data_IF_526152132484
#
_entry.id   IF_526152132484
#
_cell.length_a   1.000
_cell.length_b   1.000
_cell.length_c   1.000
_cell.angle_alpha   90.00
_cell.angle_beta   90.00
_cell.angle_gamma   90.00
#
_symmetry.space_group_name_H-M   'P 1'
#
loop_
_entity.id
_entity.type
_entity.pdbx_description
1 polymer ?
#
# COMPACT_ATOMS: atom_id res chain seq x y z
N UNK A 1 11.06 -72.77 -40.04
CA UNK A 1 9.87 -71.87 -40.21
C UNK A 1 9.90 -70.98 -39.27
N UNK A 2 9.75 -71.92 -38.09
CA UNK A 2 9.54 -70.30 -36.89
C UNK A 2 10.68 -69.68 -36.61
N UNK A 3 11.81 -70.53 -36.62
CA UNK A 3 13.21 -69.15 -36.30
C UNK A 3 12.94 -67.99 -37.28
N UNK A 4 12.62 -68.46 -38.11
CA UNK A 4 13.36 -67.13 -39.49
C UNK A 4 11.94 -65.88 -39.29
N UNK A 5 10.72 -66.89 -39.06
CA UNK A 5 9.53 -65.25 -38.07
C UNK A 5 10.06 -64.60 -37.53
N UNK A 6 10.65 -65.14 -36.12
CA UNK A 6 10.81 -64.83 -34.59
C UNK A 6 12.04 -63.60 -34.97
N UNK A 7 12.91 -64.22 -35.81
CA UNK A 7 14.38 -63.33 -36.46
C UNK A 7 13.83 -61.53 -36.87
N UNK A 8 12.50 -62.07 -37.95
CA UNK A 8 11.88 -61.26 -38.53
C UNK A 8 11.49 -60.33 -37.76
N UNK A 9 10.80 -60.55 -37.09
CA UNK A 9 9.84 -60.10 -35.65
C UNK A 9 10.83 -59.01 -35.25
N UNK A 10 12.02 -59.77 -34.06
CA UNK A 10 13.04 -58.92 -34.08
C UNK A 10 13.45 -57.89 -34.36
N UNK A 11 14.34 -58.02 -35.64
CA UNK A 11 14.02 -56.85 -37.08
C UNK A 11 13.21 -56.21 -36.56
N UNK A 12 12.57 -55.83 -36.70
CA UNK A 12 10.88 -55.36 -37.22
C UNK A 12 10.84 -54.59 -35.91
N UNK A 13 11.27 -54.85 -34.54
CA UNK A 13 11.04 -54.64 -33.57
C UNK A 13 12.32 -53.36 -33.44
N UNK A 14 13.01 -53.96 -33.64
CA UNK A 14 14.73 -52.92 -33.25
C UNK A 14 14.61 -52.09 -34.03
N UNK A 15 14.24 -51.56 -35.45
CA UNK A 15 14.08 -51.03 -36.58
C UNK A 15 12.70 -49.86 -36.27
N UNK A 16 12.08 -49.82 -35.38
CA UNK A 16 10.71 -48.88 -35.58
C UNK A 16 11.08 -48.10 -34.78
N UNK A 17 10.47 -46.78 -35.53
CA UNK A 17 10.66 -45.47 -34.59
C UNK A 17 9.33 -45.04 -34.66
N UNK A 18 9.21 -44.19 -33.57
CA UNK A 18 8.15 -43.20 -33.27
C UNK A 18 8.06 -41.62 -33.14
N UNK A 19 7.95 -41.24 -33.78
CA UNK A 19 7.97 -39.63 -33.01
C UNK A 19 7.20 -38.66 -32.91
N UNK A 20 5.64 -39.62 -33.21
CA UNK A 20 4.41 -39.16 -32.98
C UNK A 20 3.67 -39.83 -32.55
N UNK A 21 2.40 -39.02 -30.95
CA UNK A 21 1.83 -40.23 -30.58
C UNK A 21 0.70 -41.90 -31.29
N UNK A 22 0.79 -40.77 -32.63
CA UNK A 22 -0.27 -41.84 -33.75
C UNK A 22 0.54 -43.12 -33.83
N UNK A 23 2.36 -42.71 -34.03
CA UNK A 23 2.86 -43.91 -34.50
C UNK A 23 3.27 -44.61 -33.58
N UNK A 24 3.29 -44.04 -32.04
CA UNK A 24 3.00 -45.02 -31.26
C UNK A 24 2.47 -45.74 -30.77
N UNK A 25 1.56 -45.12 -31.02
CA UNK A 25 -0.13 -46.04 -30.97
C UNK A 25 -0.10 -47.70 -32.10
N UNK A 26 0.59 -47.04 -33.35
CA UNK A 26 0.43 -48.01 -34.34
C UNK A 26 1.04 -49.14 -33.97
N UNK A 27 2.65 -48.61 -33.14
CA UNK A 27 3.80 -49.65 -32.58
C UNK A 27 3.07 -50.21 -31.49
N UNK A 28 2.08 -50.12 -31.01
CA UNK A 28 1.81 -50.72 -29.45
C UNK A 28 0.13 -51.73 -30.04
N UNK A 29 -0.66 -51.15 -31.21
CA UNK A 29 -1.09 -52.38 -31.97
C UNK A 29 -0.21 -53.16 -32.50
N UNK A 30 0.53 -53.01 -32.99
CA UNK A 30 1.46 -54.28 -34.04
C UNK A 30 2.13 -55.16 -33.32
N UNK A 31 2.85 -54.68 -32.16
CA UNK A 31 3.48 -55.76 -31.50
C UNK A 31 3.39 -55.70 -29.99
N UNK A 32 2.40 -55.22 -29.39
CA UNK A 32 2.27 -55.23 -27.99
C UNK A 32 0.75 -56.08 -27.87
N UNK A 33 0.02 -55.13 -28.26
CA UNK A 33 -1.63 -55.74 -28.23
C UNK A 33 -1.69 -57.51 -28.25
N UNK A 34 -3.78 -57.76 -27.60
CA UNK A 34 -3.59 -59.37 -27.94
C UNK A 34 -3.03 -60.23 -29.32
N UNK A 35 -4.06 -59.17 -29.87
CA UNK A 35 -4.23 -59.32 -31.95
C UNK A 35 -2.62 -58.84 -32.42
N UNK A 36 -1.57 -58.50 -32.11
CA UNK A 36 0.03 -58.21 -32.22
C UNK A 36 0.53 -59.36 -33.25
N UNK A 37 1.85 -59.29 -33.85
CA UNK A 37 2.04 -60.61 -34.45
C UNK A 37 2.97 -61.33 -33.18
N UNK A 38 3.37 -60.57 -31.90
CA UNK A 38 4.16 -61.00 -30.50
C UNK A 38 2.52 -62.09 -30.37
N UNK A 39 1.65 -61.46 -30.21
CA UNK A 39 -0.03 -62.24 -29.80
C UNK A 39 -0.42 -63.92 -30.77
N UNK A 40 -0.01 -63.66 -32.16
CA UNK A 40 0.00 -64.62 -32.82
C UNK A 40 0.76 -65.88 -32.18
N UNK A 41 2.18 -65.05 -32.14
CA UNK A 41 3.47 -66.21 -31.37
C UNK A 41 3.12 -66.86 -30.44
N UNK A 42 2.36 -66.25 -29.18
CA UNK A 42 1.68 -67.08 -28.38
C UNK A 42 0.47 -67.95 -29.01
N UNK A 43 -0.29 -67.66 -29.74
CA UNK A 43 -1.34 -68.82 -30.15
C UNK A 43 -0.81 -69.72 -30.83
N UNK A 44 0.52 -69.73 -31.91
CA UNK A 44 1.20 -70.94 -32.23
C UNK A 44 1.91 -71.89 -31.50
N UNK A 45 1.86 -71.95 -29.73
CA UNK A 45 2.32 -72.77 -28.82
C UNK A 45 1.12 -74.17 -28.60
N UNK A 46 0.22 -73.78 -29.18
CA UNK A 46 -1.15 -74.91 -28.79
C UNK A 46 -0.62 -75.48 -30.22
N UNK A 47 0.14 -75.79 -31.06
CA UNK A 47 0.45 -76.02 -31.63
C UNK A 47 1.87 -77.46 -32.12
N UNK A 48 2.77 -76.74 -31.32
CA UNK A 48 4.09 -76.94 -31.34
C UNK A 48 4.18 -78.57 -29.97
N UNK A 49 4.87 -79.17 -30.58
CA UNK A 49 5.09 -80.53 -29.80
C UNK A 49 5.96 -80.56 -28.29
N UNK A 50 4.98 -81.33 -27.31
CA UNK A 50 5.64 -80.51 -25.90
C UNK A 50 7.16 -81.03 -25.35
N UNK A 51 7.20 -81.38 -25.98
CA UNK A 51 9.37 -81.48 -25.78
C UNK A 51 9.66 -80.49 -26.67
N UNK A 52 9.48 -79.41 -27.06
CA UNK A 52 9.67 -78.17 -27.72
C UNK A 52 9.20 -76.78 -27.15
N UNK A 53 8.20 -76.77 -26.65
CA UNK A 53 7.32 -75.55 -25.75
C UNK A 53 7.54 -74.79 -24.73
N UNK A 54 8.92 -75.50 -24.09
CA UNK A 54 9.35 -75.15 -23.40
C UNK A 54 10.33 -73.86 -23.79
N UNK A 55 11.43 -74.27 -24.69
CA UNK A 55 12.02 -73.35 -25.56
C UNK A 55 11.25 -72.49 -26.49
N UNK A 56 10.63 -73.01 -27.40
CA UNK A 56 9.82 -72.27 -27.91
C UNK A 56 8.97 -70.76 -26.93
N UNK A 57 8.68 -71.24 -25.64
CA UNK A 57 8.11 -70.21 -24.86
C UNK A 57 8.96 -69.09 -24.02
N UNK A 58 10.35 -69.87 -24.18
CA UNK A 58 11.05 -68.88 -23.70
C UNK A 58 11.41 -67.68 -24.77
N UNK A 59 11.62 -68.29 -25.85
CA UNK A 59 11.88 -67.53 -26.79
C UNK A 59 10.72 -66.20 -26.97
N UNK A 60 9.83 -66.97 -27.48
CA UNK A 60 8.59 -65.89 -27.67
C UNK A 60 8.45 -64.89 -26.28
N UNK A 61 8.72 -64.88 -24.94
CA UNK A 61 8.54 -64.36 -24.16
C UNK A 61 9.83 -63.03 -24.12
N UNK A 62 11.14 -63.82 -24.65
CA UNK A 62 12.15 -62.69 -24.84
C UNK A 62 11.54 -61.86 -25.78
N UNK A 63 11.17 -62.10 -26.78
CA UNK A 63 10.61 -61.30 -28.01
C UNK A 63 9.50 -59.87 -27.23
N UNK A 64 8.73 -60.84 -26.46
CA UNK A 64 7.40 -59.56 -26.19
C UNK A 64 8.71 -58.71 -25.05
N UNK A 65 9.45 -59.13 -24.12
CA UNK A 65 9.64 -57.97 -23.51
C UNK A 65 10.86 -57.36 -24.21
N UNK A 66 11.30 -57.47 -25.33
CA UNK A 66 12.07 -56.80 -25.83
C UNK A 66 11.13 -55.45 -27.25
N UNK A 67 10.20 -56.10 -27.08
CA UNK A 67 8.86 -55.03 -27.56
C UNK A 67 8.55 -53.78 -27.01
N UNK A 68 8.57 -54.69 -25.27
CA UNK A 68 7.82 -53.70 -24.11
C UNK A 68 9.20 -52.88 -23.85
N UNK A 69 10.21 -52.98 -24.10
CA UNK A 69 11.52 -51.98 -23.99
C UNK A 69 11.60 -51.00 -25.19
N UNK A 70 11.52 -51.79 -25.66
CA UNK A 70 11.05 -50.70 -27.43
C UNK A 70 10.29 -49.46 -27.06
N UNK A 71 9.09 -50.06 -26.60
CA UNK A 71 8.08 -49.41 -26.70
C UNK A 71 7.94 -48.33 -25.69
N UNK A 72 8.84 -48.52 -24.23
CA UNK A 72 9.12 -47.59 -23.73
C UNK A 72 10.16 -46.38 -24.01
N UNK A 73 10.90 -47.00 -24.50
CA UNK A 73 12.05 -46.09 -25.07
C UNK A 73 11.57 -45.12 -26.00
N UNK A 74 9.88 -45.94 -27.20
CA UNK A 74 9.77 -44.80 -27.81
C UNK A 74 8.48 -43.60 -27.29
N UNK A 75 8.34 -44.03 -26.19
CA UNK A 75 7.49 -43.00 -25.10
C UNK A 75 8.21 -41.88 -24.73
N UNK A 76 9.42 -42.20 -24.13
CA UNK A 76 10.34 -41.31 -23.64
C UNK A 76 10.70 -40.09 -25.28
N UNK A 77 11.02 -40.91 -25.90
CA UNK A 77 11.25 -40.25 -27.08
C UNK A 77 10.52 -38.95 -27.23
N UNK A 78 9.31 -39.57 -27.84
CA UNK A 78 7.88 -38.89 -28.04
C UNK A 78 7.82 -37.52 -26.73
N UNK A 79 7.73 -38.12 -25.61
CA UNK A 79 7.19 -36.98 -24.59
C UNK A 79 8.40 -36.19 -24.77
N UNK A 80 10.21 -36.33 -24.72
CA UNK A 80 10.86 -35.37 -24.85
C UNK A 80 11.03 -34.28 -26.47
N UNK A 81 10.38 -34.88 -27.31
CA UNK A 81 9.84 -33.73 -28.39
C UNK A 81 8.39 -33.13 -28.24
N UNK A 82 7.91 -33.49 -27.56
CA UNK A 82 6.53 -32.51 -27.19
C UNK A 82 7.06 -31.43 -26.13
N UNK A 83 7.47 -32.26 -25.03
CA UNK A 83 8.27 -30.95 -24.12
C UNK A 83 8.94 -30.18 -24.80
N UNK A 84 9.44 -30.03 -26.11
CA UNK A 84 10.45 -28.79 -26.57
C UNK A 84 9.68 -27.92 -27.47
N UNK A 85 8.51 -28.49 -27.93
CA UNK A 85 7.67 -27.92 -29.05
C UNK A 85 6.57 -26.74 -28.04
N UNK A 86 6.23 -26.85 -26.54
CA UNK A 86 5.52 -25.91 -25.46
C UNK A 86 5.95 -25.08 -25.50
N UNK A 87 7.64 -24.38 -25.22
CA UNK A 87 8.15 -23.30 -24.50
C UNK A 87 8.63 -22.28 -25.95
N UNK A 88 8.00 -22.52 -27.40
CA UNK A 88 8.83 -21.97 -27.97
C UNK A 88 7.72 -21.08 -28.89
N UNK A 89 6.58 -20.85 -28.33
CA UNK A 89 5.32 -20.08 -28.90
C UNK A 89 5.48 -18.47 -28.02
N UNK A 90 6.30 -18.53 -27.28
CA UNK A 90 6.15 -17.13 -26.53
C UNK A 90 7.58 -16.40 -27.13
N UNK A 91 7.10 -15.38 -27.55
CA UNK A 91 7.88 -14.31 -28.26
C UNK A 91 8.52 -13.13 -26.54
N UNK A 92 9.84 -14.12 -26.56
CA UNK A 92 9.88 -12.70 -25.55
C UNK A 92 11.06 -11.18 -25.66
N UNK A 93 11.01 -10.94 -27.46
CA UNK A 93 11.03 -9.91 -27.89
C UNK A 93 10.15 -8.95 -27.95
N UNK A 94 8.87 -9.74 -27.75
CA UNK A 94 7.89 -8.35 -27.75
C UNK A 94 7.97 -7.49 -26.46
N UNK A 95 7.81 -6.23 -26.46
CA UNK A 95 7.48 -5.37 -25.19
C UNK A 95 6.73 -5.91 -24.25
N UNK A 96 7.08 -5.74 -22.81
CA UNK A 96 6.15 -6.07 -22.12
C UNK A 96 4.69 -5.22 -22.10
N UNK A 97 3.58 -5.45 -21.82
CA UNK A 97 2.37 -5.06 -21.70
C UNK A 97 2.14 -3.88 -20.91
N UNK A 98 2.46 -2.71 -20.82
CA UNK A 98 2.84 -1.68 -20.25
C UNK A 98 1.39 -1.09 -19.88
N UNK A 99 1.66 -2.26 -18.43
CA UNK A 99 0.21 -1.74 -17.23
C UNK A 99 0.79 -0.71 -16.35
N UNK A 100 0.13 0.45 -16.94
CA UNK A 100 0.71 1.46 -15.96
C UNK A 100 0.47 1.40 -14.33
N UNK A 101 1.36 1.47 -14.17
CA UNK A 101 1.59 1.46 -12.43
C UNK A 101 0.69 2.99 -12.22
N UNK A 102 0.00 2.82 -11.43
CA UNK A 102 -0.51 3.40 -10.62
C UNK A 102 0.35 4.63 -9.54
N UNK A 103 -0.13 5.89 -9.02
CA UNK A 103 0.42 6.53 -8.30
C UNK A 103 0.04 6.76 -6.41
N UNK A 104 1.02 6.92 -5.21
CA UNK A 104 0.12 7.63 -4.50
C UNK A 104 -0.56 9.47 -4.53
N UNK A 105 -1.26 8.73 -4.23
CA UNK A 105 -1.93 10.59 -4.22
C UNK A 105 -1.22 10.99 -3.38
N UNK A 106 -0.88 12.88 -4.17
CA UNK A 106 0.38 13.49 -3.09
C UNK A 106 -0.35 13.80 -1.86
N UNK A 107 -1.29 14.07 -1.66
CA UNK A 107 -1.75 14.02 0.24
C UNK A 107 -1.79 12.92 1.09
N UNK A 108 -1.99 12.01 0.48
CA UNK A 108 -1.56 10.55 0.84
C UNK A 108 0.02 10.34 1.09
N UNK A 109 0.63 10.46 0.27
CA UNK A 109 2.04 10.76 0.08
C UNK A 109 2.91 11.95 1.05
N UNK A 110 2.11 13.26 0.99
CA UNK A 110 2.54 14.21 2.56
C UNK A 110 2.75 13.32 3.81
N UNK A 111 0.60 13.03 3.85
CA UNK A 111 0.65 12.79 5.74
C UNK A 111 1.39 11.14 5.95
N UNK A 112 1.54 10.47 4.93
CA UNK A 112 2.45 9.61 5.21
C UNK A 112 4.13 9.91 5.45
N UNK A 113 4.60 10.83 4.78
CA UNK A 113 5.82 11.17 5.27
C UNK A 113 5.88 12.13 6.94
N UNK A 114 4.30 12.99 6.60
CA UNK A 114 4.65 13.56 8.38
C UNK A 114 4.63 12.52 9.75
N UNK A 115 3.37 11.53 9.59
CA UNK A 115 3.60 10.55 10.38
C UNK A 115 5.25 9.50 10.46
N UNK A 116 5.55 9.69 9.67
CA UNK A 116 7.28 8.86 9.59
C UNK A 116 7.78 10.02 10.62
N UNK A 117 8.02 11.01 10.00
CA UNK A 117 8.99 11.86 10.95
C UNK A 117 8.83 11.87 12.49
N UNK A 118 7.14 12.11 12.80
CA UNK A 118 6.89 11.91 13.90
C UNK A 118 6.98 11.36 14.61
N UNK A 119 6.46 9.75 13.80
CA UNK A 119 6.80 8.71 14.64
C UNK A 119 8.29 8.00 15.14
N UNK A 120 9.69 8.87 14.38
CA UNK A 120 10.83 8.57 14.83
C UNK A 120 10.74 9.71 15.81
N UNK A 121 10.27 9.97 16.19
CA UNK A 121 10.61 10.73 18.15
C UNK A 121 10.04 10.71 18.60
N UNK A 122 8.71 9.66 18.51
CA UNK A 122 7.89 8.65 19.67
C UNK A 122 6.94 9.27 19.65
N UNK A 123 5.74 9.79 18.62
CA UNK A 123 4.74 10.01 18.68
C UNK A 123 3.95 8.75 18.69
N UNK A 124 2.72 8.25 18.86
CA UNK A 124 1.72 7.09 18.01
C UNK A 124 0.99 8.24 17.38
N UNK A 125 -0.23 6.95 16.61
CA UNK A 125 -0.91 7.65 15.80
C UNK A 125 -2.25 7.62 16.71
N UNK A 126 -2.91 8.04 16.55
CA UNK A 126 -4.69 7.74 17.25
C UNK A 126 -5.78 8.85 15.97
N UNK A 127 -6.56 8.09 16.10
CA UNK A 127 -7.33 8.39 15.13
C UNK A 127 -8.94 8.74 15.98
N UNK A 128 -9.91 9.00 15.24
CA UNK A 128 -11.78 9.74 16.01
C UNK A 128 -12.42 9.81 14.37
N UNK A 129 -13.13 9.91 15.28
CA UNK A 129 -15.05 9.98 14.76
C UNK A 129 -14.94 11.51 13.88
N UNK A 130 -15.12 11.09 13.03
CA UNK A 130 -15.65 13.03 11.67
C UNK A 130 -16.78 13.46 12.37
N UNK A 131 -17.54 13.00 13.09
CA UNK A 131 -18.73 13.48 14.11
C UNK A 131 -18.46 13.76 14.71
N UNK A 132 -18.16 14.71 15.60
CA UNK A 132 -18.26 14.94 17.16
C UNK A 132 -19.63 15.86 17.74
N UNK A 133 -19.49 15.35 19.15
CA UNK A 133 -20.66 16.47 20.09
C UNK A 133 -19.61 17.53 20.54
N UNK A 134 -20.54 18.52 21.08
CA UNK A 134 -20.00 19.74 21.31
C UNK A 134 -18.75 19.88 22.34
N UNK A 135 -18.71 18.72 23.32
CA UNK A 135 -18.12 18.36 24.27
C UNK A 135 -16.92 18.42 23.60
N UNK A 136 -16.67 17.05 22.99
CA UNK A 136 -15.15 17.20 22.55
C UNK A 136 -14.38 18.03 21.32
N UNK A 137 -15.77 18.81 20.03
CA UNK A 137 -15.53 19.43 19.73
C UNK A 137 -15.02 21.12 19.34
N UNK A 138 -15.60 21.75 20.77
CA UNK A 138 -15.57 22.72 21.75
C UNK A 138 -15.41 23.19 22.59
N UNK A 139 -16.17 22.48 23.67
CA UNK A 139 -16.47 22.77 24.99
C UNK A 139 -14.94 21.97 25.75
N UNK A 140 -14.31 21.14 25.99
CA UNK A 140 -13.41 20.48 26.49
C UNK A 140 -11.73 21.37 25.87
N UNK A 141 -11.93 21.82 24.70
CA UNK A 141 -11.10 22.62 24.15
C UNK A 141 -11.37 24.53 24.46
N UNK A 142 -11.79 24.63 25.65
CA UNK A 142 -11.67 25.96 26.18
C UNK A 142 -11.92 26.82 25.33
N UNK A 143 -13.18 26.28 23.90
CA UNK A 143 -13.54 27.26 23.23
C UNK A 143 -15.05 27.97 24.32
N UNK A 144 -15.45 28.97 24.09
CA UNK A 144 -16.07 30.03 24.98
C UNK A 144 -17.70 29.85 24.08
N UNK A 145 -18.86 29.86 25.05
CA UNK A 145 -20.31 29.43 24.23
C UNK A 145 -20.35 30.52 23.25
N UNK A 146 -20.14 31.43 23.19
CA UNK A 146 -20.26 32.39 22.20
C UNK A 146 -19.20 32.75 21.22
N UNK A 147 -18.14 31.94 20.67
CA UNK A 147 -16.97 31.88 19.79
C UNK A 147 -17.76 31.65 18.85
N UNK A 148 -16.96 32.52 17.62
CA UNK A 148 -17.93 32.40 15.98
C UNK A 148 -17.54 31.50 15.42
N UNK A 149 -16.77 30.14 15.99
CA UNK A 149 -16.07 28.75 15.13
C UNK A 149 -17.25 28.06 15.69
N UNK A 150 -18.11 28.44 16.53
CA UNK A 150 -19.29 27.19 17.10
C UNK A 150 -20.53 27.97 16.14
N UNK A 151 -20.68 29.03 15.38
CA UNK A 151 -21.87 29.23 14.44
C UNK A 151 -21.92 28.46 13.20
N UNK A 152 -23.01 28.35 12.91
CA UNK A 152 -23.64 27.71 11.55
C UNK A 152 -22.68 28.49 10.40
N UNK A 153 -22.05 29.31 10.24
CA UNK A 153 -21.54 30.20 9.17
C UNK A 153 -19.75 29.25 9.18
N UNK A 154 -19.50 28.82 10.46
CA UNK A 154 -18.51 27.90 10.41
C UNK A 154 -18.45 26.73 10.20
N UNK A 155 -19.35 26.19 11.15
CA UNK A 155 -19.68 24.78 11.45
C UNK A 155 -20.45 23.69 10.58
N UNK A 156 -20.26 22.68 10.23
CA UNK A 156 -21.14 22.00 9.65
C UNK A 156 -22.32 21.33 10.58
N UNK A 157 -23.18 21.36 11.84
CA UNK A 157 -24.08 20.82 12.27
C UNK A 157 -25.23 19.58 11.32
N UNK A 158 -24.98 18.69 12.24
CA UNK A 158 -25.56 17.33 11.43
C UNK A 158 -27.22 17.62 12.25
N UNK A 159 -26.74 17.74 13.66
CA UNK A 159 -28.29 17.83 14.80
C UNK A 159 -27.59 19.15 15.60
N UNK A 160 -28.88 19.52 16.33
CA UNK A 160 -29.09 20.61 17.05
C UNK A 160 -29.95 20.11 18.05
N UNK A 161 -29.37 20.52 19.34
CA UNK A 161 -29.86 20.00 20.84
C UNK A 161 -30.35 18.22 21.07
N UNK A 162 -29.37 17.27 20.57
CA UNK A 162 -27.44 18.13 21.03
C UNK A 162 -26.90 18.37 19.99
N UNK A 163 -26.02 19.47 20.09
CA UNK A 163 -25.17 20.07 18.82
C UNK A 163 -24.12 18.85 18.33
N UNK A 164 -24.01 18.62 17.84
CA UNK A 164 -23.64 16.89 16.83
C UNK A 164 -23.01 18.07 15.59
N UNK A 165 -22.04 17.79 15.65
CA UNK A 165 -21.46 18.62 13.69
C UNK A 165 -20.16 17.79 13.59
N UNK A 166 -19.98 17.88 12.26
CA UNK A 166 -18.78 17.45 11.63
C UNK A 166 -17.56 18.05 11.92
N UNK A 167 -16.46 17.24 12.33
CA UNK A 167 -15.36 17.95 13.56
C UNK A 167 -14.80 19.33 12.03
N UNK A 168 -14.20 20.31 12.99
CA UNK A 168 -13.58 21.31 12.44
C UNK A 168 -12.17 21.70 12.19
N UNK A 169 -11.62 20.43 13.66
CA UNK A 169 -10.19 20.28 13.43
C UNK A 169 -10.17 18.74 14.19
N UNK A 170 -9.17 18.20 14.39
CA UNK A 170 -8.62 17.00 14.93
C UNK A 170 -8.13 17.15 16.69
N UNK A 171 -8.45 18.01 16.70
CA UNK A 171 -8.38 18.27 18.15
C UNK A 171 -9.41 17.67 19.29
N UNK A 172 -10.25 17.21 18.65
CA UNK A 172 -11.53 16.52 19.48
C UNK A 172 -10.71 14.82 19.47
N UNK A 173 -9.94 14.30 18.89
CA UNK A 173 -8.97 13.36 18.85
C UNK A 173 -8.13 13.44 20.04
N UNK A 174 -7.37 14.67 20.27
CA UNK A 174 -6.58 14.70 21.19
C UNK A 174 -7.39 14.97 22.66
N UNK A 175 -8.79 15.30 22.67
CA UNK A 175 -9.61 15.01 24.01
C UNK A 175 -9.74 13.83 24.43
N UNK A 176 -10.32 13.32 23.56
CA UNK A 176 -10.27 11.37 23.45
C UNK A 176 -9.47 10.68 24.32
N UNK A 177 -8.36 11.04 23.65
CA UNK A 177 -6.95 10.68 24.27
C UNK A 177 -6.67 11.10 25.40
N UNK A 178 -6.97 12.35 25.71
CA UNK A 178 -6.48 12.91 27.27
C UNK A 178 -7.58 11.95 28.31
N UNK A 179 -8.80 11.85 28.18
CA UNK A 179 -10.07 11.29 28.75
C UNK A 179 -9.80 9.67 28.95
N UNK A 180 -9.03 9.01 27.90
CA UNK A 180 -8.89 7.64 28.27
C UNK A 180 -7.20 7.13 28.30
N UNK A 181 -6.33 7.85 28.69
CA UNK A 181 -5.18 8.06 28.63
C UNK A 181 -4.44 8.80 29.60
N UNK A 182 -3.41 8.04 30.88
CA UNK A 182 -2.83 9.62 31.86
C UNK A 182 -1.16 9.58 31.16
N UNK A 183 -0.66 10.82 31.40
CA UNK A 183 0.47 11.17 30.96
C UNK A 183 1.69 9.87 31.34
N UNK A 184 2.76 9.94 30.31
CA UNK A 184 2.86 10.60 29.39
C UNK A 184 2.45 10.47 27.84
N UNK A 185 1.87 10.85 27.62
CA UNK A 185 1.08 11.08 26.13
C UNK A 185 1.56 12.21 25.26
N UNK A 186 1.77 11.26 23.90
CA UNK A 186 2.79 11.35 22.51
C UNK A 186 1.83 10.91 21.81
N UNK A 187 1.13 11.68 21.26
CA UNK A 187 0.09 11.44 19.82
C UNK A 187 0.07 12.72 18.45
N UNK A 188 -0.07 11.74 17.39
CA UNK A 188 -0.31 12.80 16.61
C UNK A 188 -1.81 12.14 15.50
N UNK A 189 -2.62 12.68 15.38
CA UNK A 189 -3.89 12.79 15.25
C UNK A 189 -4.69 13.30 13.61
N UNK A 190 -4.10 12.83 12.44
CA UNK A 190 -4.31 13.08 11.40
C UNK A 190 -5.53 12.65 10.85
N UNK A 191 -6.27 13.54 9.70
CA UNK A 191 -7.75 13.57 10.01
C UNK A 191 -8.57 14.47 9.19
N UNK A 192 -9.46 13.64 7.95
CA UNK A 192 -10.12 14.74 7.57
C UNK A 192 -11.39 15.93 8.23
N UNK A 193 -11.07 16.95 8.34
CA UNK A 193 -11.95 17.97 8.43
C UNK A 193 -12.94 19.16 7.69
N UNK A 194 -13.54 19.56 8.25
CA UNK A 194 -14.77 20.31 7.68
C UNK A 194 -14.81 21.75 8.40
N UNK A 195 -14.91 22.78 7.24
CA UNK A 195 -15.37 24.26 7.66
C UNK A 195 -16.12 24.66 6.41
N UNK A 196 -17.29 25.56 6.75
CA UNK A 196 -18.33 25.66 5.91
C UNK A 196 -17.68 27.13 5.51
N UNK A 197 -16.64 27.20 4.32
CA UNK A 197 -16.01 28.12 3.78
C UNK A 197 -16.16 27.85 2.17
N UNK A 198 -15.90 29.07 1.70
CA UNK A 198 -16.26 29.03 0.14
C UNK A 198 -15.33 28.47 -0.57
N UNK A 199 -15.25 27.21 -1.55
CA UNK A 199 -13.97 26.87 -2.18
C UNK A 199 -13.74 27.61 -2.95
N UNK A 200 -11.86 27.42 -3.29
CA UNK A 200 -11.10 28.28 -3.64
C UNK A 200 -9.86 28.00 -3.74
N UNK A 201 -9.21 28.51 -4.70
CA UNK A 201 -7.52 28.16 -4.82
C UNK A 201 -6.68 28.06 -3.63
N UNK A 202 -7.41 28.81 -2.58
CA UNK A 202 -6.61 28.71 -0.96
C UNK A 202 -6.96 27.68 0.30
N UNK A 203 -8.97 27.86 -0.14
CA UNK A 203 -9.53 27.18 0.77
C UNK A 203 -10.52 26.39 0.24
N UNK A 204 -11.26 25.09 1.30
CA UNK A 204 -12.29 24.51 1.12
C UNK A 204 -12.56 23.30 1.63
N UNK A 205 -13.98 23.46 2.09
CA UNK A 205 -15.04 23.28 3.30
C UNK A 205 -14.68 21.92 3.54
N UNK A 206 -13.86 21.01 2.67
CA UNK A 206 -13.93 19.15 3.04
C UNK A 206 -11.55 19.32 3.15
N UNK A 207 -11.28 19.21 3.96
CA UNK A 207 -9.42 19.12 3.91
C UNK A 207 -9.10 18.43 5.15
N UNK A 208 -7.74 18.15 4.92
CA UNK A 208 -6.93 17.30 5.79
C UNK A 208 -5.89 18.24 6.90
N UNK A 209 -6.05 17.44 8.24
CA UNK A 209 -5.06 18.42 9.52
C UNK A 209 -4.70 16.82 9.78
N UNK A 210 -2.90 17.71 10.31
CA UNK A 210 -2.86 16.56 10.72
C UNK A 210 -2.17 17.36 12.48
N UNK A 211 -2.68 17.11 13.75
CA UNK A 211 -1.99 17.60 14.92
C UNK A 211 -2.09 16.69 15.86
N UNK A 212 -0.68 17.30 16.84
CA UNK A 212 0.36 16.81 17.32
C UNK A 212 -0.07 17.33 18.80
N UNK A 213 0.01 16.48 20.18
CA UNK A 213 0.17 16.60 21.30
C UNK A 213 1.05 15.22 22.10
N UNK A 214 1.65 16.47 22.71
CA UNK A 214 2.54 16.15 24.34
C UNK A 214 2.48 16.21 25.22
N UNK A 215 2.08 15.71 26.32
CA UNK A 215 1.75 16.21 27.44
C UNK A 215 2.50 15.01 28.48
N UNK A 216 3.17 15.75 29.68
CA UNK A 216 4.30 15.37 30.64
C UNK A 216 4.53 16.03 31.37
N UNK A 217 5.49 15.61 32.69
CA UNK A 217 5.97 16.62 33.52
C UNK A 217 7.31 17.55 33.04
N UNK A 218 6.97 18.67 33.25
CA UNK A 218 8.16 19.96 33.18
C UNK A 218 8.00 19.87 31.24
N UNK A 219 7.51 19.66 30.80
CA UNK A 219 6.76 19.98 29.06
C UNK A 219 7.18 21.78 29.32
N UNK A 220 7.96 22.00 28.27
CA UNK A 220 8.15 23.61 27.90
C UNK A 220 7.86 23.89 26.55
N UNK A 221 7.76 25.46 26.71
CA UNK A 221 7.63 26.03 25.03
C UNK A 221 8.94 25.64 24.40
N UNK A 222 10.39 25.15 24.64
CA UNK A 222 11.14 25.27 24.37
C UNK A 222 11.37 23.22 23.29
N UNK A 223 10.71 22.96 23.76
CA UNK A 223 10.80 21.48 23.70
C UNK A 223 9.71 21.41 22.50
N UNK A 224 8.25 22.10 22.28
CA UNK A 224 7.34 22.73 20.99
C UNK A 224 8.39 22.96 20.10
N UNK A 225 9.02 24.19 20.32
CA UNK A 225 10.04 24.50 19.61
C UNK A 225 10.85 23.75 18.44
N UNK A 226 11.73 23.36 19.24
CA UNK A 226 12.66 21.99 18.89
C UNK A 226 11.89 20.77 18.02
N UNK A 227 10.59 20.25 18.61
CA UNK A 227 9.70 19.41 18.04
C UNK A 227 9.83 20.15 16.35
N UNK A 228 8.78 21.31 16.52
CA UNK A 228 8.43 21.98 15.13
C UNK A 228 10.08 22.36 14.25
N UNK A 229 11.40 22.64 15.12
CA UNK A 229 11.84 22.57 14.00
C UNK A 229 12.86 21.23 13.54
N UNK A 230 12.32 20.20 14.14
CA UNK A 230 12.84 18.73 13.27
C UNK A 230 12.33 18.36 12.37
N UNK A 231 10.71 19.26 13.02
CA UNK A 231 9.74 18.45 11.29
C UNK A 231 9.75 19.33 10.09
N UNK A 232 10.33 20.31 10.64
CA UNK A 232 10.52 21.62 9.16
C UNK A 232 11.36 21.15 8.70
N UNK A 233 12.70 20.75 9.39
CA UNK A 233 13.94 20.41 8.35
C UNK A 233 14.40 19.14 7.96
N UNK A 234 13.55 18.23 8.27
CA UNK A 234 12.71 16.79 7.87
C UNK A 234 12.24 16.81 6.94
N UNK A 235 10.95 17.77 6.45
CA UNK A 235 9.72 17.81 5.88
C UNK A 235 10.53 18.57 4.43
N UNK A 236 11.10 19.90 4.76
CA UNK A 236 11.12 20.89 3.57
C UNK A 236 12.92 20.85 3.75
N UNK A 237 13.85 20.07 4.19
CA UNK A 237 15.11 20.14 3.80
C UNK A 237 15.69 21.17 4.83
N UNK A 238 17.35 20.94 5.21
CA UNK A 238 17.97 21.50 6.56
C UNK A 238 18.14 23.08 6.02
N UNK A 239 18.11 23.86 5.00
CA UNK A 239 18.09 25.00 5.03
C UNK A 239 16.99 25.83 5.32
N UNK A 240 15.77 25.42 5.77
CA UNK A 240 14.50 25.78 5.72
C UNK A 240 14.63 26.48 7.03
N UNK A 241 14.63 27.72 7.39
CA UNK A 241 14.48 28.73 8.35
C UNK A 241 12.80 28.34 8.74
N UNK A 242 12.89 28.45 10.79
CA UNK A 242 11.69 28.48 11.17
C UNK A 242 11.10 29.43 11.87
N UNK A 243 10.08 29.93 11.65
CA UNK A 243 9.76 31.86 12.88
C UNK A 243 8.43 31.26 13.22
N UNK A 244 8.24 31.78 14.43
CA UNK A 244 6.72 31.85 15.65
C UNK A 244 6.58 33.27 15.85
N UNK A 245 5.57 33.16 14.78
CA UNK A 245 4.61 34.61 15.46
C UNK A 245 3.96 34.21 16.76
N UNK A 246 3.71 35.20 17.53
CA UNK A 246 2.45 35.42 18.86
C UNK A 246 1.04 35.01 17.64
N UNK A 247 0.24 34.36 18.56
CA UNK A 247 -0.81 34.23 18.37
C UNK A 247 -2.17 33.83 19.31
N UNK A 248 -3.66 33.50 18.94
CA UNK A 248 -4.20 32.97 20.09
C UNK A 248 -5.07 32.39 19.60
N UNK A 249 -5.27 31.16 20.02
CA UNK A 249 -6.11 29.96 20.36
C UNK A 249 -6.65 29.75 21.49
N UNK A 250 -8.31 29.58 21.79
CA UNK A 250 -8.58 29.00 22.65
C UNK A 250 -8.21 27.73 24.01
N UNK A 251 -7.68 27.02 23.04
CA UNK A 251 -6.68 25.89 23.64
C UNK A 251 -5.03 26.03 23.57
N UNK A 252 -5.19 26.89 24.00
CA UNK A 252 -3.29 26.94 24.18
C UNK A 252 -3.05 28.16 24.51
N UNK A 253 -1.98 28.45 25.55
CA UNK A 253 -1.30 29.64 26.20
C UNK A 253 -0.06 29.19 26.41
N UNK A 254 1.00 30.10 26.12
CA UNK A 254 0.90 31.27 25.12
C UNK A 254 1.03 30.28 23.73
N UNK A 255 0.89 30.97 22.75
CA UNK A 255 0.39 30.33 21.55
C UNK A 255 1.15 31.36 20.63
N UNK A 256 1.34 30.26 19.34
CA UNK A 256 2.30 31.10 18.48
C UNK A 256 1.87 30.09 16.40
N UNK A 257 1.85 31.12 15.60
CA UNK A 257 1.89 30.43 14.33
C UNK A 257 3.22 30.03 14.10
N UNK A 258 3.54 29.30 13.20
CA UNK A 258 4.59 28.79 12.62
C UNK A 258 4.65 28.93 10.79
N UNK A 259 5.54 29.62 10.52
CA UNK A 259 5.58 30.20 9.45
C UNK A 259 7.47 29.95 9.38
N UNK A 260 8.05 28.89 8.03
CA UNK A 260 8.49 28.53 7.19
C UNK A 260 9.45 29.41 6.59
N UNK A 261 10.64 29.80 5.92
CA UNK A 261 10.94 30.40 4.67
C UNK A 261 10.29 29.81 3.53
N UNK A 262 9.75 30.84 3.03
CA UNK A 262 9.12 30.15 1.32
C UNK A 262 10.25 29.57 0.40
N UNK A 263 9.92 28.24 0.09
CA UNK A 263 10.49 27.35 -0.59
C UNK A 263 10.92 27.47 -2.00
N UNK A 264 9.74 28.66 -2.47
CA UNK A 264 9.79 29.46 -4.15
C UNK A 264 10.78 30.30 -4.51
N UNK A 265 10.73 31.26 -3.39
CA UNK A 265 11.58 32.47 -3.54
C UNK A 265 12.90 32.63 -2.60
N UNK A 266 13.04 31.20 -1.92
CA UNK A 266 14.63 31.05 -0.71
C UNK A 266 14.33 32.38 0.24
N UNK A 267 12.76 32.98 0.73
CA UNK A 267 12.86 33.95 1.50
C UNK A 267 13.10 35.59 0.88
N UNK A 268 13.33 35.58 -0.49
CA UNK A 268 13.36 37.00 -1.21
C UNK A 268 11.91 37.85 -1.15
N UNK A 269 11.02 36.97 -1.38
CA UNK A 269 9.51 37.30 -1.56
C UNK A 269 9.05 37.14 -2.87
N UNK A 270 7.56 36.44 -2.66
CA UNK A 270 7.54 36.36 -4.16
C UNK A 270 5.77 36.61 -3.76
N UNK A 271 4.93 36.29 -5.01
CA UNK A 271 3.62 36.24 -5.04
C UNK A 271 3.25 35.43 -4.09
N UNK A 272 3.82 34.08 -4.26
CA UNK A 272 3.08 33.06 -3.06
C UNK A 272 2.76 33.13 -1.54
N UNK A 273 4.10 33.99 -1.16
CA UNK A 273 4.15 34.88 0.14
C UNK A 273 4.28 36.44 0.22
N UNK A 274 3.30 37.03 -0.47
CA UNK A 274 3.07 37.76 -0.18
C UNK A 274 4.24 38.66 -0.67
N UNK A 275 4.76 38.59 -0.60
CA UNK A 275 6.40 39.24 -0.45
C UNK A 275 6.88 39.18 1.17
N UNK A 276 7.02 38.43 1.63
CA UNK A 276 6.73 38.54 2.67
C UNK A 276 8.43 37.44 3.21
N UNK A 277 8.42 36.70 2.37
CA UNK A 277 9.51 35.76 2.52
C UNK A 277 8.88 34.16 3.24
N UNK A 278 7.98 34.43 3.78
CA UNK A 278 7.48 33.68 4.84
C UNK A 278 5.80 32.81 4.65
N UNK A 279 6.16 32.14 4.78
CA UNK A 279 4.68 30.93 4.63
C UNK A 279 4.26 30.19 5.78
N UNK A 280 3.16 30.37 6.37
CA UNK A 280 2.12 29.72 7.13
C UNK A 280 2.03 28.41 7.39
N UNK A 281 2.37 27.95 7.53
CA UNK A 281 2.64 26.27 8.19
C UNK A 281 0.90 25.64 9.15
N UNK A 282 1.29 26.74 10.08
CA UNK A 282 0.21 26.00 11.44
C UNK A 282 0.31 26.50 12.22
N UNK A 283 -0.70 26.35 13.48
CA UNK A 283 -0.52 26.72 14.70
C UNK A 283 0.07 26.24 16.21
N UNK A 284 0.33 26.43 16.82
CA UNK A 284 1.12 25.43 18.05
C UNK A 284 0.93 26.42 19.28
N UNK A 285 1.41 25.64 20.42
CA UNK A 285 0.94 26.51 21.62
C UNK A 285 1.26 25.29 23.13
N UNK A 286 1.40 25.89 23.86
CA UNK A 286 1.48 25.18 24.93
C UNK A 286 -0.19 24.90 25.70
N UNK A 287 -0.29 24.07 26.08
CA UNK A 287 -1.77 23.46 26.32
C UNK A 287 -2.61 24.25 27.89
N UNK A 288 -3.20 24.58 27.21
CA UNK A 288 -4.39 26.03 28.44
C UNK A 288 -4.41 25.23 29.70
N UNK A 289 -4.45 25.25 30.71
CA UNK A 289 -4.50 24.41 31.88
C UNK A 289 -5.80 23.85 32.21
N UNK A 290 -7.03 24.53 31.44
CA UNK A 290 -8.51 24.30 31.81
C UNK A 290 -8.29 23.10 30.40
N UNK A 291 -7.92 23.04 29.85
CA UNK A 291 -8.17 21.87 28.41
C UNK A 291 -7.38 20.73 29.84
N UNK A 292 -6.58 20.56 30.21
CA UNK A 292 -5.72 19.61 30.70
C UNK A 292 -7.03 18.80 31.46
N UNK A 293 -7.47 19.91 32.51
CA UNK A 293 -8.56 19.76 33.97
C UNK A 293 -9.43 19.29 33.38
N UNK A 294 -10.49 19.86 32.15
CA UNK A 294 -11.21 19.32 31.19
C UNK A 294 -11.50 17.98 31.18
N UNK A 295 -10.24 17.37 30.80
CA UNK A 295 -9.71 15.97 30.34
C UNK A 295 -9.57 14.99 31.64
N UNK A 296 -9.52 15.66 32.68
CA UNK A 296 -8.67 14.95 33.74
C UNK A 296 -7.59 14.71 34.21
N UNK A 297 -6.44 15.40 33.80
CA UNK A 297 -5.58 15.53 33.88
C UNK A 297 -4.65 16.96 34.66
N UNK A 298 -4.46 16.21 36.33
CA UNK A 298 -4.02 17.83 36.64
C UNK A 298 -2.69 18.73 36.40
N UNK A 299 -3.17 19.59 35.96
CA UNK A 299 -2.58 21.06 35.46
C UNK A 299 -1.46 21.38 36.09
N UNK A 300 -1.34 21.09 37.67
CA UNK A 300 0.17 21.40 38.45
C UNK A 300 1.33 20.68 38.71
N UNK A 301 0.55 19.57 38.00
CA UNK A 301 1.87 17.97 37.76
C UNK A 301 2.44 18.07 36.13
N UNK A 302 1.43 18.02 35.42
CA UNK A 302 1.47 18.07 33.72
C UNK A 302 1.22 19.23 33.14
N UNK A 303 2.11 19.71 32.27
CA UNK A 303 2.25 20.25 31.25
C UNK A 303 2.32 19.77 29.84
N UNK A 304 1.92 20.30 28.57
CA UNK A 304 2.20 20.10 27.41
C UNK A 304 2.01 21.27 26.41
N UNK A 305 2.03 20.30 24.84
CA UNK A 305 1.90 21.15 23.83
C UNK A 305 1.15 20.51 22.95
N UNK A 306 0.81 21.46 21.73
CA UNK A 306 -0.32 20.92 20.60
C UNK A 306 0.01 21.91 19.41
N UNK A 307 0.07 21.02 18.63
CA UNK A 307 0.51 22.00 16.95
C UNK A 307 -0.66 21.08 16.07
N UNK A 308 -0.93 22.17 14.93
CA UNK A 308 -1.70 21.49 14.14
C UNK A 308 -1.42 22.45 12.73
N UNK A 309 -1.62 21.32 11.81
CA UNK A 309 -0.86 21.96 10.37
C UNK A 309 -2.30 21.57 9.26
N UNK A 310 -2.48 22.05 8.34
CA UNK A 310 -3.23 21.66 7.12
C UNK A 310 -2.20 20.74 5.89
N UNK A 311 -2.51 19.49 6.10
CA UNK A 311 -2.05 18.81 5.28
C UNK A 311 -1.91 19.64 3.87
N UNK A 312 -3.18 19.75 3.35
CA UNK A 312 -2.75 20.27 1.44
C UNK A 312 -1.90 21.75 1.53
N UNK A 313 -1.76 22.07 2.58
CA UNK A 313 -0.98 23.69 2.70
C UNK A 313 0.84 22.95 2.62
N UNK A 314 0.88 22.04 3.17
CA UNK A 314 2.30 21.34 3.83
C UNK A 314 2.49 20.80 1.73
N UNK A 315 1.50 20.12 1.01
CA UNK A 315 1.71 19.75 0.06
C UNK A 315 2.03 20.91 -0.68
N UNK A 316 0.87 21.40 -1.00
CA UNK A 316 1.15 23.00 -1.88
C UNK A 316 2.99 23.42 -1.59
N UNK A 317 2.94 23.92 -0.67
CA UNK A 317 4.50 23.85 -0.61
C UNK A 317 5.56 23.18 -1.07
N UNK A 318 4.94 21.59 -0.88
CA UNK A 318 6.27 21.12 -1.13
C UNK A 318 6.41 20.52 -2.60
N UNK A 319 5.37 20.52 -3.56
CA UNK A 319 5.49 20.09 -4.62
C UNK A 319 5.04 21.23 -5.69
N UNK A 320 5.18 22.99 -4.84
CA UNK A 320 4.67 24.04 -5.99
C UNK A 320 3.34 24.05 -6.61
N UNK A 321 2.50 23.38 -6.15
CA UNK A 321 1.03 23.50 -5.98
C UNK A 321 0.15 24.72 -5.87
N UNK A 322 -0.02 25.32 -6.90
CA UNK A 322 -0.78 26.89 -6.78
C UNK A 322 -2.29 26.94 -6.25
N UNK A 323 -3.34 25.61 -6.58
CA UNK A 323 -4.17 25.75 -6.19
C UNK A 323 -4.70 24.46 -5.61
N UNK A 324 -5.55 23.97 -4.28
CA UNK A 324 -5.81 23.30 -3.31
C UNK A 324 -6.70 22.63 -4.61
N UNK A 325 -7.52 22.76 -4.99
CA UNK A 325 -8.93 22.07 -5.93
C UNK A 325 -8.62 21.09 -6.77
N UNK A 326 -7.21 21.22 -7.28
CA UNK A 326 -6.62 20.29 -8.11
C UNK A 326 -6.17 18.82 -6.85
N UNK A 327 -6.29 18.57 -5.82
CA UNK A 327 -6.31 18.06 -4.92
C UNK A 327 -7.54 16.94 -4.64
N UNK A 328 -8.95 17.31 -5.03
CA UNK A 328 -9.88 16.99 -5.26
C UNK A 328 -10.52 16.51 -6.09
N UNK A 329 -10.24 17.43 -7.65
CA UNK A 329 -11.13 17.38 -8.67
C UNK A 329 -10.92 15.80 -9.64
N UNK A 330 -9.95 15.81 -9.03
CA UNK A 330 -9.44 13.63 -9.78
C UNK A 330 -8.83 14.18 -11.00
N UNK A 331 -8.35 15.10 -11.69
CA UNK A 331 -7.63 15.24 -13.06
C UNK A 331 -6.63 14.20 -13.08
N UNK A 332 -6.80 13.15 -14.05
CA UNK A 332 -5.77 12.12 -14.02
C UNK A 332 -4.65 12.70 -14.39
N UNK A 333 -4.33 14.04 -15.22
CA UNK A 333 -3.57 15.04 -15.91
C UNK A 333 -2.66 14.88 -14.74
N UNK A 334 -2.86 15.79 -13.42
CA UNK A 334 -2.25 16.15 -12.46
C UNK A 334 -1.89 15.03 -11.76
N UNK A 335 -3.13 13.73 -11.67
CA UNK A 335 -2.68 12.22 -11.06
C UNK A 335 -1.39 12.25 -10.98
N UNK A 336 -1.06 11.91 -12.18
CA UNK A 336 -0.38 11.03 -13.33
C UNK A 336 1.10 11.60 -13.03
N UNK A 337 1.25 12.87 -12.60
CA UNK A 337 2.55 13.38 -12.52
C UNK A 337 3.41 13.05 -11.30
N UNK A 338 2.80 12.39 -9.91
CA UNK A 338 3.09 11.71 -9.05
C UNK A 338 2.59 9.87 -8.85
N UNK A 339 2.75 9.47 -10.02
CA UNK A 339 3.30 7.65 -10.51
C UNK A 339 4.56 7.61 -9.84
N UNK A 340 5.83 8.65 -9.92
CA UNK A 340 7.25 8.10 -8.94
C UNK A 340 7.14 8.11 -7.53
N UNK A 341 6.29 8.54 -6.62
CA UNK A 341 5.79 8.58 -5.98
C UNK A 341 5.90 7.05 -4.92
N UNK A 342 6.12 5.98 -5.92
CA UNK A 342 5.92 4.17 -5.27
C UNK A 342 7.18 4.02 -4.20
#
# INVERSE_FOLDING_TARGET
>A
MYQEKIEAIKAAIAEAIAHTPEQLEAYRMKFISKKSVVGELFAALGQIPNEEKRAYGQVVNSVKQLAEEKFQELIEKVNASTKKSKSADTDLTLPPSNYPLGGIHPLTATRQRIIEIFERIGFNLSEGPEIEDDWHNFTALNFPENHPAREMQDTFFIEKNPDIALRTHTSSVQVRVMENQKPPIRTLSPGRVYRNEAISARAHCIFHQVEGLYVDENVGFADLKNTLYHFAKEMFGKETKVRFRPSFFPFTEPSAEIDISCLICGGKGCNVCKQTGWVEIGGSGMVDPNVLENCGIDSKKYTGFAFGMGIERIAMLKYQIKDLRLFTENDVRFLRQFRPLL
#
